data_IF_486294510817
#
_entry.id   IF_486294510817
#
_cell.length_a   1.000
_cell.length_b   1.000
_cell.length_c   1.000
_cell.angle_alpha   90.00
_cell.angle_beta   90.00
_cell.angle_gamma   90.00
#
_symmetry.space_group_name_H-M   'P 1'
#
loop_
_entity.id
_entity.type
_entity.pdbx_description
1 polymer ?
#
# COMPACT_ATOMS: atom_id res chain seq x y z
N UNK A 1 29.63 -1.52 -15.91
CA UNK A 1 28.07 -1.82 -15.62
C UNK A 1 28.29 -1.68 -16.98
N UNK A 2 27.62 -3.03 -17.65
CA UNK A 2 27.12 -2.75 -19.32
C UNK A 2 25.69 -1.83 -19.11
N UNK A 3 25.88 -1.12 -20.29
CA UNK A 3 24.68 0.22 -20.57
C UNK A 3 22.99 -0.30 -20.92
N UNK A 4 23.31 -2.14 -21.38
CA UNK A 4 21.67 -2.73 -21.61
C UNK A 4 21.49 -2.69 -19.85
N UNK A 5 22.48 -2.97 -19.01
CA UNK A 5 21.46 -3.27 -17.60
C UNK A 5 20.71 -1.43 -17.27
N UNK A 6 21.99 -0.97 -17.57
CA UNK A 6 21.05 0.53 -16.88
C UNK A 6 20.24 1.27 -17.41
N UNK A 7 19.98 0.67 -18.64
CA UNK A 7 18.97 1.24 -19.32
C UNK A 7 17.61 0.41 -19.08
N UNK A 8 17.67 -0.87 -18.73
CA UNK A 8 16.48 -2.16 -18.15
C UNK A 8 16.00 -1.29 -16.82
N UNK A 9 17.08 -1.27 -15.84
CA UNK A 9 16.94 -0.51 -14.74
C UNK A 9 16.40 0.56 -14.49
N UNK A 10 16.61 1.36 -15.61
CA UNK A 10 15.79 3.04 -15.47
C UNK A 10 14.27 2.53 -15.86
N UNK A 11 14.05 1.43 -17.14
CA UNK A 11 12.35 0.75 -17.49
C UNK A 11 11.48 0.90 -16.24
N UNK A 12 12.55 -0.26 -15.47
CA UNK A 12 11.88 -0.44 -14.31
C UNK A 12 11.40 0.27 -13.02
N UNK A 13 12.99 1.27 -12.97
CA UNK A 13 12.04 2.17 -11.92
C UNK A 13 11.14 3.33 -12.61
N UNK A 14 10.86 3.51 -13.94
CA UNK A 14 9.42 4.34 -14.73
C UNK A 14 8.27 3.33 -14.50
N UNK A 15 8.21 1.94 -14.39
CA UNK A 15 7.23 0.97 -13.91
C UNK A 15 6.81 0.78 -12.82
N UNK A 16 7.75 0.93 -11.81
CA UNK A 16 7.44 0.68 -10.21
C UNK A 16 6.63 2.65 -10.30
N UNK A 17 6.90 3.45 -10.69
CA UNK A 17 6.81 5.03 -10.42
C UNK A 17 5.23 4.90 -10.79
N UNK A 18 4.95 4.59 -11.81
CA UNK A 18 3.86 4.43 -12.63
C UNK A 18 2.90 3.63 -11.61
N UNK A 19 3.21 1.85 -11.27
CA UNK A 19 2.51 1.14 -10.56
C UNK A 19 2.07 2.31 -8.95
N UNK A 20 3.36 2.97 -8.67
CA UNK A 20 2.76 3.86 -7.18
C UNK A 20 1.75 4.82 -7.98
N UNK A 21 1.68 5.87 -8.76
CA UNK A 21 0.67 6.79 -8.88
C UNK A 21 -0.83 5.75 -9.27
N UNK A 22 -0.77 4.79 -9.78
CA UNK A 22 -1.82 3.74 -9.58
C UNK A 22 -2.23 3.37 -8.38
N UNK A 23 -1.91 2.86 -7.30
CA UNK A 23 -2.06 2.65 -6.59
C UNK A 23 -2.51 3.96 -5.49
N UNK A 24 -1.82 4.90 -5.80
CA UNK A 24 -2.55 6.32 -5.16
C UNK A 24 -3.86 6.83 -5.79
N UNK A 25 -4.31 6.86 -7.13
CA UNK A 25 -5.37 7.08 -7.46
C UNK A 25 -6.16 5.70 -7.44
N UNK A 26 -6.41 5.08 -7.39
CA UNK A 26 -6.97 3.55 -6.74
C UNK A 26 -7.53 3.51 -5.10
N UNK A 27 -6.62 4.58 -4.41
CA UNK A 27 -6.71 4.67 -3.26
C UNK A 27 -5.79 3.50 -2.21
N UNK A 28 -5.48 3.96 -1.20
CA UNK A 28 -4.34 2.63 -0.11
C UNK A 28 -6.07 2.54 0.95
N UNK A 29 -6.77 1.52 0.55
CA UNK A 29 -7.83 1.10 1.86
C UNK A 29 -6.76 0.84 3.18
N UNK A 30 -7.03 0.80 4.39
CA UNK A 30 -6.61 0.36 5.08
C UNK A 30 -7.61 -0.22 6.27
N UNK A 31 -8.91 -1.15 5.89
CA UNK A 31 -9.71 -1.30 6.95
C UNK A 31 -9.45 -2.75 7.58
N UNK A 32 -8.95 -3.54 6.78
CA UNK A 32 -8.12 -4.47 7.86
C UNK A 32 -7.54 -4.41 9.25
N UNK A 33 -7.09 -2.70 9.29
CA UNK A 33 -6.74 -2.82 10.77
C UNK A 33 -7.44 -2.25 11.73
N UNK A 34 -8.80 -1.76 11.12
CA UNK A 34 -9.83 -1.44 11.99
C UNK A 34 -10.20 -2.33 13.59
N UNK A 35 -9.73 -3.45 13.73
CA UNK A 35 -9.75 -3.96 14.65
C UNK A 35 -8.40 -4.03 15.29
N UNK A 36 -7.45 -3.34 15.09
CA UNK A 36 -5.98 -3.41 15.58
C UNK A 36 -5.56 -1.44 16.21
N UNK A 37 -6.21 -1.15 15.51
CA UNK A 37 -6.19 0.64 15.61
C UNK A 37 -6.99 1.37 15.61
N UNK A 38 -7.53 2.52 16.39
CA UNK A 38 -8.42 3.51 16.42
C UNK A 38 -8.55 4.40 15.38
N UNK A 39 -9.99 4.91 15.34
CA UNK A 39 -9.89 5.55 13.84
C UNK A 39 -9.12 6.69 13.35
N UNK A 40 -8.81 7.40 14.81
CA UNK A 40 -7.52 8.42 14.56
C UNK A 40 -6.03 8.25 14.23
N UNK A 41 -5.77 6.61 14.63
CA UNK A 41 -4.25 5.78 14.28
C UNK A 41 -4.65 5.60 12.54
N UNK A 42 -5.92 4.65 12.29
CA UNK A 42 -6.25 4.62 11.28
C UNK A 42 -6.22 5.50 10.61
N UNK A 43 -6.69 7.22 10.29
CA UNK A 43 -6.43 8.14 9.49
C UNK A 43 -4.85 8.46 8.86
N UNK A 44 -4.44 8.31 10.48
CA UNK A 44 -2.94 8.60 10.74
C UNK A 44 -1.91 7.41 9.70
N UNK A 45 -2.28 6.09 9.82
CA UNK A 45 -1.62 5.48 9.36
C UNK A 45 -1.83 5.22 7.93
N UNK A 46 -3.39 5.61 7.23
CA UNK A 46 -3.49 6.21 6.28
C UNK A 46 -2.50 6.82 5.25
N UNK A 47 -2.69 8.23 6.38
CA UNK A 47 -2.38 9.40 5.41
C UNK A 47 -0.69 9.11 5.39
N UNK A 48 0.18 8.53 6.53
CA UNK A 48 1.21 8.35 6.08
C UNK A 48 1.49 6.95 4.91
N UNK A 49 1.05 6.13 4.90
CA UNK A 49 1.06 5.01 3.08
C UNK A 49 1.04 6.07 2.04
N UNK A 50 0.09 6.75 1.84
CA UNK A 50 0.09 7.70 0.87
C UNK A 50 1.22 8.88 0.53
N UNK A 51 1.44 9.78 1.76
CA UNK A 51 3.23 10.01 1.84
C UNK A 51 3.55 9.10 1.41
N UNK A 52 4.30 8.29 2.23
CA UNK A 52 4.88 7.14 1.83
C UNK A 52 5.27 6.47 0.08
N UNK A 53 4.18 6.14 -0.21
CA UNK A 53 3.72 6.28 -1.84
C UNK A 53 4.20 7.18 -2.52
N UNK A 54 3.83 8.29 -2.72
CA UNK A 54 4.11 9.38 -3.11
C UNK A 54 5.48 9.94 -3.42
N UNK A 55 6.53 9.85 -1.87
CA UNK A 55 7.48 9.88 -1.89
C UNK A 55 8.38 8.73 -2.68
N UNK A 56 7.70 7.85 -2.91
CA UNK A 56 8.58 6.43 -3.54
C UNK A 56 8.34 6.36 -5.33
N UNK A 57 7.41 7.17 -5.04
CA UNK A 57 6.72 7.66 -6.53
C UNK A 57 7.95 8.56 -7.21
N UNK A 58 8.07 9.58 -6.75
CA UNK A 58 8.93 10.51 -7.36
C UNK A 58 10.62 10.58 -7.28
N UNK A 59 10.49 9.18 -6.56
CA UNK A 59 12.43 8.95 -5.94
C UNK A 59 12.49 7.94 -7.17
N UNK A 60 11.56 6.96 -7.41
CA UNK A 60 11.53 6.11 -8.80
C UNK A 60 11.88 7.21 -10.21
N UNK A 61 10.97 7.81 -10.30
CA UNK A 61 11.03 9.04 -11.34
C UNK A 61 12.39 9.35 -11.55
N UNK A 62 12.61 10.30 -10.88
CA UNK A 62 14.23 10.60 -10.70
C UNK A 62 15.21 9.90 -10.58
N UNK A 63 15.27 8.59 -10.13
CA UNK A 63 16.45 7.24 -10.44
C UNK A 63 16.39 7.13 -11.79
N UNK A 64 15.05 6.50 -11.95
CA UNK A 64 14.77 7.06 -13.71
C UNK A 64 15.52 7.59 -14.93
N UNK A 65 14.90 8.51 -14.24
CA UNK A 65 15.31 9.60 -15.00
C UNK A 65 17.27 9.83 -15.14
N UNK A 66 17.62 9.62 -13.98
CA UNK A 66 19.19 9.91 -13.68
C UNK A 66 19.87 8.41 -14.68
N UNK A 67 19.33 7.45 -14.47
CA UNK A 67 19.70 6.46 -14.79
C UNK A 67 19.76 6.38 -16.43
N UNK A 68 18.33 6.52 -16.94
CA UNK A 68 19.18 6.73 -18.29
C UNK A 68 19.30 7.59 -19.17
N UNK A 69 19.29 8.95 -18.37
CA UNK A 69 20.48 10.25 -18.63
C UNK A 69 22.18 9.41 -18.40
N UNK A 70 22.46 8.54 -17.63
CA UNK A 70 23.71 7.58 -17.49
C UNK A 70 23.95 6.97 -19.20
N UNK A 71 23.13 6.49 -19.83
CA UNK A 71 22.91 5.57 -20.59
C UNK A 71 23.41 5.91 -21.57
N UNK A 72 23.77 7.54 -21.90
CA UNK A 72 24.15 8.59 -22.94
C UNK A 72 25.98 8.89 -22.65
N UNK A 73 26.42 8.59 -21.21
CA UNK A 73 27.45 9.28 -20.96
C UNK A 73 28.84 8.51 -21.52
N UNK A 74 29.71 8.59 -21.81
CA UNK A 74 31.04 7.93 -22.18
C UNK A 74 31.69 6.83 -20.79
N UNK A 75 31.89 5.52 -21.41
CA UNK A 75 32.29 5.13 -20.41
C UNK A 75 33.26 5.59 -19.00
N UNK A 76 34.16 6.06 -19.51
CA UNK A 76 35.05 6.86 -18.30
C UNK A 76 34.12 7.67 -17.48
N UNK A 77 33.10 8.17 -17.99
CA UNK A 77 32.15 9.06 -17.16
C UNK A 77 31.19 8.17 -16.28
N UNK A 78 30.71 7.09 -16.67
CA UNK A 78 29.66 6.75 -16.08
C UNK A 78 30.66 5.35 -15.26
N UNK A 79 32.19 5.21 -15.22
CA UNK A 79 32.74 4.51 -14.06
C UNK A 79 33.13 5.52 -13.03
N UNK A 80 33.03 6.44 -12.91
CA UNK A 80 33.06 8.10 -11.97
C UNK A 80 31.29 7.63 -10.96
N UNK A 81 30.29 7.34 -12.02
CA UNK A 81 29.38 7.44 -11.05
C UNK A 81 28.53 5.90 -10.92
N UNK A 82 29.32 4.71 -11.07
CA UNK A 82 29.13 3.78 -10.68
C UNK A 82 28.89 3.50 -9.83
N UNK A 83 29.38 4.15 -8.18
CA UNK A 83 29.13 4.00 -6.97
C UNK A 83 27.44 4.90 -6.85
N UNK A 84 27.43 5.75 -7.27
CA UNK A 84 25.87 6.51 -7.50
C UNK A 84 24.74 5.58 -7.67
N UNK A 85 25.21 5.10 -8.86
CA UNK A 85 24.19 3.94 -9.35
C UNK A 85 23.80 2.70 -8.37
N UNK A 86 24.87 2.23 -8.07
CA UNK A 86 24.84 0.75 -7.00
C UNK A 86 23.92 1.48 -5.73
N UNK A 87 24.26 2.48 -4.95
CA UNK A 87 23.73 3.16 -3.88
C UNK A 87 22.00 3.04 -4.13
N UNK A 88 22.45 4.07 -5.40
CA UNK A 88 20.58 4.51 -5.80
C UNK A 88 19.76 3.20 -5.97
N UNK A 89 20.36 2.30 -6.60
CA UNK A 89 19.48 1.15 -7.24
C UNK A 89 18.79 0.23 -5.77
N UNK A 90 19.96 -0.07 -4.40
CA UNK A 90 20.14 -0.70 -3.28
C UNK A 90 19.03 0.06 -2.40
N UNK A 91 18.37 1.42 -2.44
CA UNK A 91 17.82 2.38 -2.09
C UNK A 91 16.52 2.13 -2.64
N UNK A 92 15.87 2.17 -3.80
CA UNK A 92 14.99 2.04 -4.59
C UNK A 92 14.83 0.15 -4.51
N UNK A 93 15.13 -0.42 -4.21
CA UNK A 93 14.94 -1.80 -4.18
C UNK A 93 14.14 -2.11 -2.12
N UNK A 94 14.77 -1.33 -1.38
CA UNK A 94 14.89 -1.43 0.25
C UNK A 94 13.06 -0.87 -0.22
N UNK A 95 12.96 0.57 -0.51
CA UNK A 95 11.61 1.40 -0.27
C UNK A 95 10.65 0.92 -1.24
N UNK A 96 11.09 0.12 -2.77
CA UNK A 96 9.99 -0.35 -3.51
C UNK A 96 9.30 -1.58 -2.90
N UNK A 97 10.02 -2.31 -1.94
CA UNK A 97 9.60 -3.43 -0.86
C UNK A 97 8.54 -3.36 -0.02
N UNK A 98 9.38 -2.05 0.63
CA UNK A 98 8.58 -1.47 2.04
C UNK A 98 7.31 -1.11 1.70
N UNK A 99 7.05 -0.08 0.66
CA UNK A 99 5.69 0.02 0.17
C UNK A 99 5.19 -0.97 -0.88
N UNK A 100 5.75 -2.12 -1.33
CA UNK A 100 4.81 -3.42 -1.68
C UNK A 100 4.01 -4.29 -0.76
N UNK A 101 4.72 -4.07 0.11
CA UNK A 101 4.47 -5.05 1.48
C UNK A 101 3.32 -4.26 1.93
N UNK A 102 3.61 -2.59 2.24
CA UNK A 102 2.41 -2.05 3.02
C UNK A 102 1.45 -2.00 2.58
N UNK A 103 1.32 -1.94 1.21
CA UNK A 103 0.45 -1.77 -0.01
C UNK A 103 -0.08 -3.22 -0.35
N UNK A 104 0.43 -4.34 0.00
CA UNK A 104 -0.40 -5.44 -0.34
C UNK A 104 -1.10 -5.83 1.22
N UNK A 105 -0.96 -5.63 2.09
CA UNK A 105 -1.45 -5.69 3.08
C UNK A 105 -2.69 -4.61 3.06
N UNK A 106 -2.47 -4.01 2.72
CA UNK A 106 -3.53 -2.95 2.70
C UNK A 106 -4.91 -3.37 1.47
N UNK A 107 -4.24 -4.68 0.69
CA UNK A 107 -5.30 -4.93 -0.27
C UNK A 107 -6.20 -6.11 -0.12
N UNK A 108 -6.22 -6.65 1.43
CA UNK A 108 -6.65 -7.32 2.03
C UNK A 108 -8.08 -7.83 1.93
N UNK A 109 -8.75 -8.35 0.85
CA UNK A 109 -10.29 -8.42 0.60
C UNK A 109 -10.92 -9.40 1.76
N UNK A 110 -11.18 -8.78 3.53
CA UNK A 110 -11.85 -9.00 4.38
C UNK A 110 -13.53 -8.43 4.47
N UNK A 111 -14.03 -7.56 3.44
CA UNK A 111 -15.28 -7.36 3.33
C UNK A 111 -16.49 -7.94 4.10
N UNK A 112 -16.10 -9.55 3.90
CA UNK A 112 -17.19 -10.21 4.30
C UNK A 112 -17.41 -10.77 5.43
N UNK A 113 -16.13 -11.01 5.78
CA UNK A 113 -15.73 -11.29 7.91
C UNK A 113 -16.06 -10.39 8.51
N UNK A 114 -15.23 -8.92 8.21
CA UNK A 114 -15.44 -7.51 9.02
C UNK A 114 -17.05 -7.34 8.75
N UNK A 115 -17.68 -7.08 7.54
CA UNK A 115 -19.08 -6.86 8.03
C UNK A 115 -19.87 -7.52 8.73
N UNK A 116 -19.64 -8.98 8.56
CA UNK A 116 -20.54 -9.71 9.43
C UNK A 116 -20.37 -9.47 11.39
N UNK A 117 -19.12 -9.21 11.37
CA UNK A 117 -18.41 -9.17 12.80
C UNK A 117 -19.01 -7.24 13.31
N UNK A 118 -19.04 -6.48 11.86
CA UNK A 118 -19.20 -5.08 12.43
C UNK A 118 -20.98 -5.23 13.00
N UNK A 119 -21.88 -5.47 11.77
CA UNK A 119 -23.13 -6.28 12.19
C UNK A 119 -23.47 -6.81 13.59
N UNK A 120 -22.63 -7.57 13.70
CA UNK A 120 -23.04 -8.15 15.20
C UNK A 120 -22.79 -7.38 16.20
N UNK A 121 -21.70 -6.77 16.48
CA UNK A 121 -21.34 -6.09 17.91
C UNK A 121 -22.27 -4.43 17.52
N UNK A 122 -22.73 -4.49 16.59
CA UNK A 122 -23.84 -2.92 16.34
C UNK A 122 -25.29 -4.07 16.90
N UNK A 123 -25.48 -4.82 16.49
CA UNK A 123 -27.05 -5.83 17.06
C UNK A 123 -26.75 -6.28 18.60
N UNK A 124 -25.56 -6.27 19.40
CA UNK A 124 -25.50 -6.71 20.60
C UNK A 124 -25.31 -5.35 21.21
N UNK A 125 -25.29 -4.05 21.02
CA UNK A 125 -25.11 -2.94 21.64
C UNK A 125 -26.72 -2.40 21.40
N UNK A 126 -27.20 -2.80 20.53
CA UNK A 126 -28.48 -2.28 20.64
C UNK A 126 -28.97 -2.93 21.63
N UNK A 127 -29.65 -4.46 21.79
CA UNK A 127 -29.68 -5.47 23.22
C UNK A 127 -29.09 -5.12 23.86
N UNK A 128 -27.75 -4.89 24.59
CA UNK A 128 -27.57 -3.60 25.17
C UNK A 128 -27.96 -2.43 26.24
N UNK A 129 -28.59 -1.78 25.04
CA UNK A 129 -28.97 -0.57 25.62
C UNK A 129 -30.52 -0.71 25.73
N UNK A 130 -31.34 -1.82 25.35
CA UNK A 130 -32.66 -2.44 25.65
C UNK A 130 -33.45 -1.79 24.60
N UNK A 131 -33.07 -1.33 23.35
CA UNK A 131 -33.71 -0.72 22.53
C UNK A 131 -34.40 -2.06 21.14
N UNK A 132 -33.99 -3.45 21.50
CA UNK A 132 -34.39 -4.58 20.79
C UNK A 132 -34.62 -5.49 21.98
N UNK A 133 -35.50 -6.39 21.77
CA UNK A 133 -36.14 -7.87 22.65
C UNK A 133 -35.17 -8.55 22.91
N UNK A 134 -34.88 -9.90 23.34
CA UNK A 134 -34.57 -10.61 23.15
C UNK A 134 -34.40 -11.99 21.57
N UNK A 135 -35.79 -11.57 21.79
CA UNK A 135 -36.34 -12.43 20.75
C UNK A 135 -36.12 -11.92 18.87
N UNK A 136 -36.06 -10.10 19.05
CA UNK A 136 -35.36 -9.48 18.14
C UNK A 136 -33.48 -9.84 17.78
N UNK A 137 -33.35 -10.23 19.12
CA UNK A 137 -31.57 -9.79 18.79
C UNK A 137 -31.20 -11.40 18.19
N UNK A 138 -31.81 -12.45 18.94
CA UNK A 138 -31.35 -13.88 18.25
C UNK A 138 -32.21 -13.99 16.71
N UNK A 139 -33.09 -13.49 16.31
CA UNK A 139 -33.92 -13.82 14.96
C UNK A 139 -32.79 -12.86 14.16
N UNK A 140 -32.16 -11.57 14.47
CA UNK A 140 -31.38 -11.23 13.39
C UNK A 140 -29.87 -11.53 13.30
N UNK A 141 -29.49 -11.90 14.33
CA UNK A 141 -28.37 -12.39 14.63
C UNK A 141 -28.11 -13.83 14.11
N UNK A 142 -29.39 -14.88 13.49
CA UNK A 142 -29.06 -15.93 12.72
C UNK A 142 -29.21 -15.12 11.07
N UNK A 143 -29.90 -14.52 11.32
CA UNK A 143 -30.29 -13.57 9.74
C UNK A 143 -28.67 -13.18 8.88
N UNK A 144 -28.06 -12.75 10.53
CA UNK A 144 -26.87 -12.31 9.94
C UNK A 144 -25.38 -13.40 9.62
N UNK A 145 -25.66 -14.50 10.43
CA UNK A 145 -24.37 -15.72 10.31
C UNK A 145 -24.93 -16.54 9.74
N UNK A 146 -26.56 -16.37 8.84
CA UNK A 146 -26.74 -17.37 7.89
C UNK A 146 -26.45 -16.46 5.98
N UNK A 147 -26.10 -15.39 6.67
CA UNK A 147 -25.44 -14.73 4.70
C UNK A 147 -24.32 -15.23 4.34
N UNK A 148 -23.60 -16.50 5.25
CA UNK A 148 -22.64 -16.96 4.96
C UNK A 148 -22.29 -17.76 3.38
#
# INVERSE_FOLDING_TARGET
>A
MKRKTLKITSYVAFIFALYNIFTLATGIDVTMYKDLLTVEELESFQSLLRTTTFISCILNLVVGYFFYKYTRLDDEALLAKRRYVIYFSIICIFFSLFVGILGFMSTGKNSTQNAIANRLLELEKLHREGLITDEEYERKKDDILNQL
#
